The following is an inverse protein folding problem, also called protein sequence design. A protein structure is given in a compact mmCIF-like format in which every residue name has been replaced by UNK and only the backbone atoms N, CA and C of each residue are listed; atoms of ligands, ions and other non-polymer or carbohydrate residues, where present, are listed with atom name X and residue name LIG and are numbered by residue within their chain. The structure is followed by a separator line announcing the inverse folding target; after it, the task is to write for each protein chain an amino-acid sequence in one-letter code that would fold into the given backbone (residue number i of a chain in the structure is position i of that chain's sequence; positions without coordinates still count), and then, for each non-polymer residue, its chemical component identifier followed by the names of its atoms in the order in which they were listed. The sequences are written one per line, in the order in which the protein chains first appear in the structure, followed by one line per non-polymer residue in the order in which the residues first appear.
data_IF_051707514803
#
_entry.id   IF_051707514803
#
_cell.length_a   1.000
_cell.length_b   1.000
_cell.length_c   1.000
_cell.angle_alpha   90.00
_cell.angle_beta   90.00
_cell.angle_gamma   90.00
#
_symmetry.space_group_name_H-M   'P 1'
#
loop_
_entity.id
_entity.type
_entity.pdbx_description
1 polymer ?
#
# COMPACT_ATOMS: atom_id res chain seq x y z
N UNK A 1 15.54 34.28 -14.09
CA UNK A 1 15.47 32.76 -14.62
C UNK A 1 15.01 31.55 -14.10
N UNK A 2 14.99 32.04 -12.35
CA UNK A 2 14.77 30.41 -11.18
C UNK A 2 13.01 30.57 -10.93
N UNK A 3 12.34 31.72 -11.08
CA UNK A 3 10.57 31.71 -11.20
C UNK A 3 10.24 31.02 -12.51
N UNK A 4 10.50 30.56 -13.54
CA UNK A 4 10.08 29.87 -14.58
C UNK A 4 10.48 28.37 -14.47
N UNK A 5 11.39 27.97 -13.47
CA UNK A 5 11.60 26.73 -13.35
C UNK A 5 10.11 26.04 -12.12
N UNK A 6 10.41 26.74 -11.51
CA UNK A 6 9.55 27.14 -10.26
C UNK A 6 7.72 26.71 -10.96
N UNK A 7 8.03 27.42 -11.40
CA UNK A 7 6.47 27.50 -11.93
C UNK A 7 6.16 26.31 -13.10
N UNK A 8 7.33 26.25 -13.90
CA UNK A 8 7.51 24.78 -14.72
C UNK A 8 6.88 23.02 -13.72
N UNK A 9 7.87 23.15 -12.50
CA UNK A 9 7.47 21.72 -11.95
C UNK A 9 6.61 21.93 -11.23
N UNK A 10 6.14 22.96 -10.68
CA UNK A 10 4.80 23.39 -9.90
C UNK A 10 3.46 22.85 -10.98
N UNK A 11 3.24 23.50 -12.01
CA UNK A 11 2.34 23.30 -13.42
C UNK A 11 2.45 21.98 -13.57
N UNK A 12 3.89 21.38 -13.81
CA UNK A 12 3.87 19.84 -14.51
C UNK A 12 3.17 18.55 -13.08
N UNK A 13 3.53 19.13 -12.05
CA UNK A 13 3.12 18.38 -11.05
C UNK A 13 1.42 18.65 -10.36
N UNK A 14 0.58 19.51 -10.77
CA UNK A 14 -0.87 19.94 -10.86
C UNK A 14 -1.28 18.91 -12.20
N UNK A 15 -0.50 19.45 -13.48
CA UNK A 15 -1.33 18.24 -14.35
C UNK A 15 -0.78 16.61 -14.39
N UNK A 16 -0.17 16.59 -13.87
CA UNK A 16 0.13 14.96 -13.45
C UNK A 16 -0.86 14.66 -12.45
N UNK A 17 -1.44 15.08 -11.34
CA UNK A 17 -1.83 14.43 -10.39
C UNK A 17 -3.49 15.09 -10.69
N UNK A 18 -3.58 15.52 -12.02
CA UNK A 18 -5.50 15.68 -12.50
C UNK A 18 -5.31 14.62 -13.45
N UNK A 19 -4.24 14.41 -14.11
CA UNK A 19 -4.23 12.98 -15.36
C UNK A 19 -4.56 12.16 -14.57
N UNK A 20 -3.70 12.11 -12.77
CA UNK A 20 -3.99 10.48 -12.30
C UNK A 20 -5.29 10.08 -11.71
N UNK A 21 -5.60 11.41 -11.02
CA UNK A 21 -6.93 11.60 -10.65
C UNK A 21 -8.27 11.04 -11.80
N UNK A 22 -8.02 11.94 -13.15
CA UNK A 22 -8.83 11.64 -14.51
C UNK A 22 -8.65 9.60 -14.67
N UNK A 23 -7.67 9.73 -14.64
CA UNK A 23 -7.46 7.99 -15.10
C UNK A 23 -7.53 7.28 -13.90
N UNK A 24 -8.02 7.28 -12.78
CA UNK A 24 -8.64 6.23 -11.76
C UNK A 24 -10.20 6.46 -11.63
N UNK A 25 -10.75 7.58 -11.78
CA UNK A 25 -12.03 7.93 -11.98
C UNK A 25 -12.68 7.31 -12.95
N UNK A 26 -11.57 6.90 -14.32
CA UNK A 26 -12.19 6.05 -15.12
C UNK A 26 -11.90 4.34 -15.25
N UNK A 27 -10.77 3.83 -14.29
CA UNK A 27 -10.61 2.75 -14.28
C UNK A 27 -12.13 2.44 -13.34
N UNK A 28 -12.42 3.54 -12.29
CA UNK A 28 -13.56 3.16 -10.98
C UNK A 28 -14.63 2.53 -12.04
N UNK A 29 -14.82 3.68 -13.25
CA UNK A 29 -16.16 3.53 -13.90
C UNK A 29 -16.36 2.25 -15.16
N UNK A 30 -14.93 1.77 -14.98
CA UNK A 30 -14.71 0.82 -16.07
C UNK A 30 -15.74 0.03 -16.03
N UNK A 31 -16.07 -0.90 -16.98
CA UNK A 31 -17.50 -2.78 -17.00
C UNK A 31 -16.25 -3.13 -17.30
N UNK A 32 -16.57 -4.54 -16.27
CA UNK A 32 -15.23 -5.74 -15.64
C UNK A 32 -16.48 -6.73 -16.42
N UNK A 33 -15.51 -7.95 -17.15
CA UNK A 33 -16.22 -9.01 -17.12
C UNK A 33 -16.59 -9.35 -16.06
N UNK A 34 -17.80 -10.63 -15.73
CA UNK A 34 -18.27 -11.04 -14.69
C UNK A 34 -17.66 -11.99 -14.16
N UNK A 35 -16.56 -12.44 -14.80
CA UNK A 35 -15.49 -13.40 -13.68
C UNK A 35 -14.44 -12.78 -14.03
N UNK A 36 -14.01 -11.50 -14.15
CA UNK A 36 -13.09 -10.71 -13.58
C UNK A 36 -12.23 -10.76 -12.21
N UNK A 37 -13.02 -11.46 -11.32
CA UNK A 37 -12.78 -11.79 -9.93
C UNK A 37 -13.57 -13.32 -9.76
N UNK A 38 -12.50 -14.02 -9.02
CA UNK A 38 -12.86 -15.39 -8.58
C UNK A 38 -14.10 -15.57 -7.04
N UNK A 39 -15.19 -15.39 -6.79
CA UNK A 39 -15.82 -15.63 -5.83
C UNK A 39 -14.46 -16.04 -4.41
N UNK A 40 -14.95 -15.43 -3.52
CA UNK A 40 -14.16 -15.56 -2.29
C UNK A 40 -14.98 -16.96 -1.60
N UNK A 41 -14.26 -18.40 -1.47
CA UNK A 41 -14.68 -19.30 -0.81
C UNK A 41 -13.97 -19.54 0.49
N UNK A 42 -12.83 -18.94 0.47
CA UNK A 42 -12.20 -18.93 1.50
C UNK A 42 -12.83 -18.82 3.19
N UNK A 43 -12.37 -19.02 4.33
CA UNK A 43 -12.71 -18.76 5.49
C UNK A 43 -11.65 -17.29 6.29
N UNK A 44 -11.17 -16.95 5.20
CA UNK A 44 -9.96 -16.13 6.31
C UNK A 44 -10.95 -14.21 5.93
N UNK A 45 -11.43 -14.29 6.94
CA UNK A 45 -11.95 -12.93 7.04
C UNK A 45 -11.25 -11.71 7.21
N UNK A 46 -9.97 -11.83 7.50
CA UNK A 46 -9.21 -10.61 7.86
C UNK A 46 -7.64 -10.84 6.94
N UNK A 47 -7.01 -9.70 6.05
CA UNK A 47 -6.00 -10.19 5.40
C UNK A 47 -5.31 -8.83 5.88
N UNK A 48 -4.08 -8.58 6.28
CA UNK A 48 -2.92 -7.63 7.02
C UNK A 48 -2.12 -7.35 5.80
N UNK A 49 -1.66 -6.45 5.15
CA UNK A 49 -0.59 -6.03 4.40
C UNK A 49 0.65 -4.93 5.00
N UNK A 50 1.50 -5.65 5.31
CA UNK A 50 2.42 -4.52 5.98
C UNK A 50 3.69 -4.27 5.20
N UNK A 51 3.80 -2.57 4.64
CA UNK A 51 4.90 -2.16 4.08
C UNK A 51 5.56 -1.57 5.38
N UNK A 52 7.05 -2.16 4.95
CA UNK A 52 8.17 -1.58 5.99
C UNK A 52 8.99 -0.53 4.69
N UNK A 53 9.42 0.33 5.47
CA UNK A 53 10.64 1.28 4.92
C UNK A 53 11.83 0.63 5.31
N UNK A 54 12.64 1.24 4.16
CA UNK A 54 14.14 1.00 4.07
C UNK A 54 14.92 -0.29 5.21
N UNK A 55 13.85 -1.65 5.23
CA UNK A 55 14.58 -2.51 5.58
C UNK A 55 15.08 -3.66 4.84
N UNK A 56 16.53 -3.52 5.06
CA UNK A 56 17.24 -4.94 3.96
C UNK A 56 17.65 -6.03 5.05
N UNK A 57 17.02 -7.44 4.38
CA UNK A 57 16.88 -8.66 4.45
C UNK A 57 18.66 -9.06 5.25
N UNK A 58 19.75 -8.52 4.73
CA UNK A 58 20.89 -9.05 5.29
C UNK A 58 21.23 -8.57 6.68
N UNK A 59 20.38 -7.51 7.29
CA UNK A 59 20.35 -7.22 8.73
C UNK A 59 19.63 -7.89 9.58
N UNK A 60 18.96 -8.52 9.14
CA UNK A 60 17.46 -9.29 9.78
C UNK A 60 17.76 -10.84 10.53
N UNK A 61 17.82 -11.06 11.65
CA UNK A 61 18.33 -12.52 11.82
C UNK A 61 17.54 -13.61 11.49
N UNK A 62 15.93 -13.28 11.20
CA UNK A 62 15.38 -14.24 11.27
C UNK A 62 15.95 -14.95 9.56
N UNK A 63 16.49 -13.91 8.48
CA UNK A 63 17.28 -14.41 7.61
C UNK A 63 18.94 -14.17 7.63
N UNK A 64 19.21 -14.97 9.36
CA UNK A 64 20.89 -15.33 9.88
C UNK A 64 21.52 -14.25 10.25
N UNK A 65 21.22 -13.31 10.03
CA UNK A 65 21.99 -12.39 10.36
C UNK A 65 22.80 -12.63 11.90
N UNK A 66 23.76 -11.97 12.77
CA UNK A 66 23.92 -12.89 13.26
C UNK A 66 23.89 -12.02 15.07
N UNK A 67 23.37 -10.69 14.87
CA UNK A 67 22.41 -9.91 15.72
C UNK A 67 20.96 -10.39 15.79
N UNK A 68 20.82 -10.29 16.91
CA UNK A 68 19.18 -10.63 16.94
C UNK A 68 18.40 -9.59 16.69
N UNK A 69 18.28 -9.06 15.76
CA UNK A 69 17.27 -7.77 15.17
C UNK A 69 16.27 -7.90 15.21
N UNK A 70 15.53 -8.97 14.64
CA UNK A 70 13.87 -9.61 14.77
C UNK A 70 13.40 -11.02 15.16
N UNK A 71 13.74 -10.63 17.07
CA UNK A 71 14.17 -12.32 17.69
C UNK A 71 12.53 -12.36 18.02
N UNK A 72 11.27 -11.55 17.62
CA UNK A 72 9.47 -12.05 17.44
C UNK A 72 9.85 -12.90 15.88
N UNK A 73 10.37 -12.05 15.01
CA UNK A 73 9.93 -13.19 13.94
C UNK A 73 10.76 -14.21 13.66
N UNK A 74 11.98 -14.47 14.13
CA UNK A 74 12.27 -15.92 14.93
C UNK A 74 11.49 -16.57 15.55
N UNK A 75 11.05 -16.42 16.58
CA UNK A 75 10.33 -17.24 16.89
C UNK A 75 9.03 -17.79 16.28
N UNK A 76 8.51 -16.73 15.60
CA UNK A 76 6.95 -17.12 14.60
C UNK A 76 7.57 -18.01 13.57
N UNK A 77 9.17 -18.30 13.36
CA UNK A 77 9.46 -18.83 12.03
C UNK A 77 9.63 -20.69 12.54
N UNK A 78 10.40 -20.52 13.72
CA UNK A 78 10.46 -21.33 14.81
C UNK A 78 9.38 -22.45 15.17
N UNK A 79 7.95 -21.67 15.27
CA UNK A 79 6.50 -22.12 15.50
C UNK A 79 6.19 -22.91 14.15
N UNK A 80 6.65 -22.64 12.93
CA UNK A 80 6.33 -22.43 11.79
C UNK A 80 4.59 -21.57 11.70
N UNK A 81 4.64 -20.70 12.40
CA UNK A 81 3.51 -19.58 12.03
C UNK A 81 4.19 -18.47 11.02
N UNK A 82 5.50 -18.52 10.76
CA UNK A 82 6.03 -17.81 9.53
C UNK A 82 6.14 -18.42 8.44
N UNK A 83 5.92 -18.37 7.43
CA UNK A 83 6.92 -18.37 5.50
C UNK A 83 7.43 -17.02 5.71
N UNK A 84 8.81 -17.29 5.53
CA UNK A 84 9.94 -16.83 4.88
C UNK A 84 10.22 -16.66 4.04
N UNK A 85 10.20 -15.59 2.79
CA UNK A 85 10.64 -15.32 1.96
C UNK A 85 12.04 -15.27 1.63
N UNK A 86 13.21 -16.34 1.16
CA UNK A 86 14.50 -15.96 0.97
C UNK A 86 14.74 -15.41 -0.61
N UNK A 87 14.20 -15.40 -1.39
CA UNK A 87 14.40 -14.68 -2.83
C UNK A 87 13.53 -13.80 -3.36
N UNK A 88 13.76 -12.37 -2.55
CA UNK A 88 13.03 -11.04 -3.11
C UNK A 88 13.55 -9.96 -2.96
N UNK A 89 13.16 -9.22 -4.03
CA UNK A 89 13.81 -8.12 -4.58
C UNK A 89 12.61 -6.79 -4.65
N UNK A 90 12.95 -5.61 -3.91
CA UNK A 90 12.25 -4.33 -4.28
C UNK A 90 12.02 -4.30 -6.27
N UNK A 91 11.42 -3.49 -6.49
CA UNK A 91 10.79 -3.37 -7.92
C UNK A 91 11.95 -2.23 -8.26
N UNK A 92 12.11 -1.16 -6.90
CA UNK A 92 12.83 0.34 -7.36
C UNK A 92 13.86 0.36 -5.89
N UNK A 93 14.71 1.08 -6.10
CA UNK A 93 15.60 1.49 -4.98
C UNK A 93 15.38 2.61 -4.04
N UNK A 94 14.07 3.39 -4.29
CA UNK A 94 13.00 4.26 -3.81
C UNK A 94 11.68 4.22 -3.24
N UNK A 95 11.57 4.55 -2.73
CA UNK A 95 9.51 4.36 -1.96
C UNK A 95 8.66 4.84 -2.99
N UNK A 96 9.37 5.89 -3.67
CA UNK A 96 7.54 6.56 -4.45
C UNK A 96 7.74 5.64 -5.92
N UNK A 97 8.99 5.28 -6.57
CA UNK A 97 8.85 4.43 -7.57
C UNK A 97 8.61 2.60 -7.56
N UNK A 98 8.75 2.42 -6.27
CA UNK A 98 8.56 1.01 -6.10
C UNK A 98 7.13 1.26 -5.48
N UNK A 99 6.17 1.80 -4.99
CA UNK A 99 5.04 1.86 -4.93
C UNK A 99 4.21 2.36 -6.09
N UNK A 100 4.49 2.72 -7.12
CA UNK A 100 4.16 2.64 -8.88
C UNK A 100 3.92 1.19 -8.95
N UNK A 101 4.62 0.19 -9.22
CA UNK A 101 5.08 -0.98 -9.18
C UNK A 101 4.28 -1.84 -8.39
N UNK A 102 4.21 -1.70 -7.20
CA UNK A 102 3.58 -2.95 -5.61
C UNK A 102 2.30 -2.68 -5.70
N UNK A 103 1.79 -1.56 -5.86
CA UNK A 103 0.47 -1.08 -5.97
C UNK A 103 -0.79 -1.06 -7.01
N UNK A 104 0.24 -1.17 -8.31
CA UNK A 104 -0.67 -1.14 -9.41
C UNK A 104 -0.13 -2.56 -10.35
N UNK A 105 -0.80 -2.85 -11.20
CA UNK A 105 -0.51 -3.94 -12.43
C UNK A 105 1.01 -3.08 -13.07
N UNK A 106 1.57 -1.85 -13.08
CA UNK A 106 2.62 -1.88 -13.68
C UNK A 106 4.19 -2.35 -13.33
N UNK A 107 5.02 -3.00 -13.93
CA UNK A 107 5.74 -3.68 -13.46
C UNK A 107 7.14 -2.90 -14.69
N UNK A 108 8.58 -3.52 -14.25
CA UNK A 108 9.42 -3.27 -14.78
C UNK A 108 9.32 -2.96 -15.99
N UNK A 109 8.77 -3.78 -17.25
CA UNK A 109 8.59 -4.11 -18.71
C UNK A 109 7.57 -3.40 -19.30
N UNK A 110 6.25 -2.88 -18.48
CA UNK A 110 5.40 -2.35 -18.58
C UNK A 110 5.24 -0.70 -18.77
N UNK A 111 5.94 -0.31 -17.68
CA UNK A 111 5.97 1.11 -17.21
C UNK A 111 6.65 2.64 -18.23
N UNK A 112 7.28 1.96 -19.90
CA UNK A 112 7.48 2.70 -20.81
C UNK A 112 6.14 2.73 -21.51
N UNK A 113 5.02 1.61 -21.50
CA UNK A 113 3.89 1.64 -22.32
C UNK A 113 2.87 2.56 -22.10
N UNK A 114 2.69 3.02 -20.98
CA UNK A 114 1.47 3.48 -20.57
C UNK A 114 1.99 3.94 -18.46
N UNK A 115 1.47 5.51 -18.22
CA UNK A 115 1.87 6.03 -17.10
C UNK A 115 1.36 4.86 -15.84
N UNK A 116 1.88 4.72 -14.93
CA UNK A 116 1.72 4.14 -13.84
C UNK A 116 0.11 4.41 -13.02
N UNK A 117 -0.30 5.60 -13.13
CA UNK A 117 -1.65 5.71 -12.84
C UNK A 117 -2.79 5.40 -13.80
N UNK A 118 -2.64 5.07 -15.00
CA UNK A 118 -3.06 4.04 -16.01
C UNK A 118 -3.28 2.83 -15.74
N UNK A 119 -2.39 2.36 -14.84
CA UNK A 119 -3.12 0.55 -14.27
C UNK A 119 -3.74 1.01 -13.32
N UNK A 120 -4.59 -0.51 -13.37
CA UNK A 120 -5.08 -0.56 -12.22
C UNK A 120 -4.72 -0.96 -11.25
N UNK A 121 -4.82 -0.13 -9.81
CA UNK A 121 -4.47 -0.63 -8.79
C UNK A 121 -4.84 -1.41 -7.51
N UNK A 122 -4.29 -1.27 -6.44
CA UNK A 122 -5.23 -2.65 -6.20
C UNK A 122 -6.61 -1.57 -4.90
N UNK A 123 -6.49 -0.74 -4.91
CA UNK A 123 -7.59 -0.09 -4.39
C UNK A 123 -8.96 -0.30 -5.33
N UNK A 124 -8.68 -0.08 -6.52
CA UNK A 124 -9.57 -0.23 -7.72
C UNK A 124 -10.08 -1.89 -7.21
N UNK A 125 -8.96 -2.82 -7.15
CA UNK A 125 -9.44 -4.06 -7.15
C UNK A 125 -10.40 -4.45 -5.83
N UNK A 126 -9.83 -4.30 -4.75
CA UNK A 126 -10.76 -4.25 -3.68
C UNK A 126 -11.92 -3.94 -3.58
N UNK A 127 -12.36 -2.51 -4.37
CA UNK A 127 -13.49 -2.07 -4.34
C UNK A 127 -14.65 -2.85 -5.25
N UNK A 128 -13.87 -3.83 -6.21
CA UNK A 128 -14.83 -4.79 -7.01
C UNK A 128 -14.87 -6.11 -6.33
N UNK A 129 -14.46 -6.24 -4.72
CA UNK A 129 -14.51 -7.24 -3.81
C UNK A 129 -15.38 -6.94 -2.81
N UNK A 130 -16.39 -7.98 -1.69
CA UNK A 130 -16.82 -7.50 -0.95
C UNK A 130 -15.69 -7.14 0.62
N UNK A 131 -14.51 -6.82 -0.10
CA UNK A 131 -13.82 -6.32 1.47
C UNK A 131 -13.78 -4.98 1.34
N UNK A 132 -13.95 -4.87 2.96
CA UNK A 132 -13.72 -3.41 3.02
C UNK A 132 -12.32 -2.90 3.68
N UNK A 133 -11.77 -1.86 2.75
CA UNK A 133 -10.64 -1.81 2.47
C UNK A 133 -10.27 -0.55 3.38
N UNK A 134 -9.07 -0.47 4.17
CA UNK A 134 -8.77 0.47 5.06
C UNK A 134 -6.92 0.50 5.17
N UNK A 135 -6.49 1.78 4.81
CA UNK A 135 -5.07 2.33 4.53
C UNK A 135 -5.14 3.07 6.26
N UNK A 136 -3.98 2.65 6.78
CA UNK A 136 -3.36 3.22 8.11
C UNK A 136 -2.03 3.54 7.82
N UNK A 137 -1.55 4.94 8.10
CA UNK A 137 0.16 5.55 7.77
C UNK A 137 0.48 6.10 9.43
N UNK A 138 1.74 5.79 9.24
CA UNK A 138 2.77 6.72 9.97
C UNK A 138 3.56 8.18 8.95
N UNK A 139 3.16 7.85 7.87
CA UNK A 139 3.94 8.73 6.82
C UNK A 139 2.99 10.14 7.05
N UNK A 140 3.34 11.00 7.55
CA UNK A 140 2.50 12.54 7.01
C UNK A 140 2.01 13.37 6.05
N UNK A 141 0.84 13.94 5.73
CA UNK A 141 0.15 13.87 5.00
C UNK A 141 0.72 15.45 3.83
N UNK A 142 1.39 16.32 5.13
CA UNK A 142 2.16 17.43 3.98
C UNK A 142 3.34 17.09 2.71
N UNK A 143 3.93 15.91 2.97
CA UNK A 143 4.82 15.05 2.08
C UNK A 143 4.16 14.18 1.19
N UNK A 144 3.43 14.15 1.44
CA UNK A 144 2.48 12.64 0.56
C UNK A 144 2.23 13.07 -0.39
N UNK A 145 1.62 14.60 -0.92
CA UNK A 145 0.31 15.06 -1.52
C UNK A 145 0.29 14.80 -3.22
N UNK A 146 1.95 14.94 -3.45
CA UNK A 146 2.45 14.30 -4.83
C UNK A 146 3.28 13.13 -5.10
N UNK A 147 2.82 12.09 -3.63
CA UNK A 147 3.80 10.97 -3.99
C UNK A 147 2.94 9.64 -4.52
N UNK A 148 3.15 8.93 -4.93
CA UNK A 148 2.29 7.74 -5.81
C UNK A 148 1.05 6.73 -5.13
N UNK A 149 2.30 6.56 -3.64
CA UNK A 149 1.62 5.39 -2.79
C UNK A 149 0.17 6.64 -2.04
N UNK A 150 0.16 7.95 -1.94
CA UNK A 150 -0.54 8.79 -1.29
C UNK A 150 -2.14 8.44 -2.54
N UNK A 151 -1.41 8.45 -3.77
CA UNK A 151 -2.79 8.83 -4.87
C UNK A 151 -3.35 7.64 -5.19
N UNK A 152 -3.02 6.61 -4.53
CA UNK A 152 -3.71 5.02 -4.32
C UNK A 152 -4.87 4.75 -2.98
N UNK A 153 -3.73 5.12 -2.51
CA UNK A 153 -4.11 5.27 -0.66
C UNK A 153 -5.45 5.58 -0.48
N UNK A 154 -5.54 7.29 -0.93
CA UNK A 154 -6.92 7.67 -0.50
C UNK A 154 -8.25 7.16 -1.60
N UNK A 155 -7.97 6.25 -2.23
CA UNK A 155 -8.62 5.20 -3.04
C UNK A 155 -9.43 4.34 -2.05
N UNK A 156 -8.99 3.73 -1.46
CA UNK A 156 -9.25 2.74 -0.01
C UNK A 156 -10.50 3.45 0.58
N UNK A 157 -11.46 2.51 1.23
CA UNK A 157 -12.57 3.07 1.53
C UNK A 157 -12.69 3.96 2.97
N UNK A 158 -11.29 3.68 3.72
CA UNK A 158 -10.94 4.67 4.81
C UNK A 158 -10.00 5.20 4.53
N UNK A 159 -9.30 6.00 5.01
CA UNK A 159 -7.57 6.32 5.33
C UNK A 159 -7.65 6.90 6.77
N UNK A 160 -6.51 6.59 7.25
CA UNK A 160 -6.13 6.72 9.14
C UNK A 160 -4.92 7.29 8.78
N UNK A 161 -4.45 8.29 9.35
CA UNK A 161 -2.80 8.66 9.62
C UNK A 161 -2.93 8.87 11.22
N UNK A 162 -1.22 8.50 11.56
CA UNK A 162 -0.94 8.35 12.87
C UNK A 162 -0.68 9.92 13.11
N UNK A 163 -1.08 10.23 14.05
CA UNK A 163 -0.47 11.63 14.77
C UNK A 163 0.52 11.77 15.78
N UNK A 164 0.90 10.38 15.46
CA UNK A 164 2.42 10.34 16.41
C UNK A 164 3.87 9.98 15.78
N UNK A 165 4.62 10.21 16.27
CA UNK A 165 6.18 10.06 15.48
C UNK A 165 6.41 8.30 15.34
N UNK A 166 5.87 7.16 16.22
CA UNK A 166 6.42 6.27 16.23
C UNK A 166 5.24 5.16 15.40
N UNK A 167 6.04 4.04 14.66
CA UNK A 167 4.93 2.97 14.25
C UNK A 167 4.00 2.13 15.49
N UNK A 168 4.70 1.99 16.03
CA UNK A 168 4.33 1.49 17.18
C UNK A 168 2.58 1.83 18.01
N UNK A 169 1.93 2.74 17.13
CA UNK A 169 0.96 3.81 17.58
C UNK A 169 0.13 2.86 16.71
N UNK A 170 0.72 2.84 15.38
CA UNK A 170 -0.40 2.06 14.29
C UNK A 170 -1.15 0.49 14.25
N UNK A 171 -0.33 -0.10 15.41
CA UNK A 171 -0.97 -1.50 15.78
C UNK A 171 -2.54 -0.97 16.64
N UNK A 172 -2.38 0.46 17.96
CA UNK A 172 -3.10 0.73 18.25
C UNK A 172 -4.46 1.21 17.59
N UNK A 173 -4.01 2.14 16.81
CA UNK A 173 -5.03 2.45 15.56
C UNK A 173 -5.85 1.81 14.72
N UNK A 174 -5.11 0.35 14.67
CA UNK A 174 -5.61 -1.16 13.91
C UNK A 174 -6.98 -1.13 14.83
N UNK A 175 -6.64 -2.01 15.90
CA UNK A 175 -7.16 -2.04 16.92
C UNK A 175 -8.29 -1.35 17.21
N UNK A 176 -8.34 -0.07 17.39
CA UNK A 176 -9.61 0.95 17.68
C UNK A 176 -10.59 1.35 16.36
N UNK A 177 -9.64 0.73 14.80
CA UNK A 177 -10.89 0.42 13.91
C UNK A 177 -11.06 -0.54 14.06
N UNK A 178 -10.92 -1.82 14.15
CA UNK A 178 -11.10 -3.15 13.83
C UNK A 178 -12.54 -3.21 14.82
N UNK A 179 -12.23 -2.79 16.22
CA UNK A 179 -13.26 -2.99 17.37
C UNK A 179 -14.23 -2.06 17.16
N UNK A 180 -14.13 -0.90 16.65
CA UNK A 180 -15.40 -0.22 16.15
C UNK A 180 -16.41 -0.62 14.93
N UNK A 181 -15.71 -1.30 13.73
CA UNK A 181 -15.72 -2.06 12.65
C UNK A 181 -16.36 -3.20 12.90
N UNK A 182 -15.91 -4.21 13.63
CA UNK A 182 -16.57 -4.92 13.88
C UNK A 182 -18.04 -5.02 14.99
N UNK A 183 -18.28 -3.85 15.62
CA UNK A 183 -19.81 -3.54 16.13
C UNK A 183 -20.73 -3.39 14.75
N UNK A 184 -19.69 -2.93 13.74
CA UNK A 184 -20.91 -2.48 12.66
C UNK A 184 -21.15 -3.19 11.99
N UNK A 185 -19.91 -3.85 11.33
CA UNK A 185 -19.77 -4.72 10.45
C UNK A 185 -19.58 -6.86 10.61
N UNK A 186 -19.63 -7.76 10.00
CA UNK A 186 -19.72 -8.60 10.58
C UNK A 186 -17.89 -9.31 9.98
N UNK A 187 -17.75 -8.53 9.17
CA UNK A 187 -15.89 -9.02 8.35
C UNK A 187 -15.27 -7.70 8.29
N UNK A 188 -14.50 -6.85 8.77
CA UNK A 188 -13.59 -5.88 8.38
C UNK A 188 -12.52 -7.05 7.54
N UNK A 189 -12.07 -6.75 6.34
CA UNK A 189 -11.55 -7.54 5.50
C UNK A 189 -10.50 -7.32 5.02
N UNK A 190 -9.52 -5.93 4.45
CA UNK A 190 -8.51 -5.93 4.40
C UNK A 190 -8.26 -4.36 4.99
N UNK A 191 -6.94 -4.75 5.75
CA UNK A 191 -6.03 -3.23 6.41
C UNK A 191 -4.68 -3.57 6.06
N UNK A 192 -4.19 -2.14 5.26
CA UNK A 192 -2.80 -1.67 5.10
C UNK A 192 -2.64 -0.54 5.85
N UNK A 193 -1.17 -1.33 6.72
CA UNK A 193 -0.48 -0.65 7.18
C UNK A 193 1.00 0.07 6.12
N UNK A 194 1.08 1.63 6.32
CA UNK A 194 2.05 2.06 5.66
C UNK A 194 2.96 2.48 6.82
N UNK A 195 4.19 1.98 7.09
CA UNK A 195 5.59 2.82 7.94
C UNK A 195 6.18 3.40 7.39
#
# INVERSE_FOLDING_TARGET
MLWLKGAYYFGRNISGLRESHNSSQALEKASYPKDYLVKNTGSIENVVLVFGESLNRNFMGVYGYQAPTTPYLSTLKEKGSLLAFDNVISPAFYTDKSFTMLLTYANRDNLNQKAWYQYKNLAHILKLTDYKSVWITSQGYGLMWGNSYYQVAKRFDTYIENDKPYDENLAALFKRYYDNERERVKSVKILLFFI
#
